data_IF_616139856111
#
_entry.id   IF_616139856111
#
_cell.length_a   1.000
_cell.length_b   1.000
_cell.length_c   1.000
_cell.angle_alpha   90.00
_cell.angle_beta   90.00
_cell.angle_gamma   90.00
#
_symmetry.space_group_name_H-M   'P 1'
#
loop_
_entity.id
_entity.type
_entity.pdbx_description
1 polymer ?
#
# COMPACT_ATOMS: atom_id res chain seq x y z
N UNK A 1 -9.73 31.79 12.29
CA UNK A 1 -8.86 30.76 13.02
C UNK A 1 -7.29 30.73 12.12
N UNK A 2 -6.35 30.84 12.50
CA UNK A 2 -4.97 31.42 12.04
C UNK A 2 -4.67 29.90 11.81
N UNK A 3 -4.49 29.61 10.15
CA UNK A 3 -3.65 28.35 9.81
C UNK A 3 -2.33 28.66 10.83
N UNK A 4 -1.84 27.66 11.36
CA UNK A 4 -0.23 27.21 11.69
C UNK A 4 0.43 26.83 10.93
N UNK A 5 1.46 27.64 10.70
CA UNK A 5 2.81 27.27 9.75
C UNK A 5 2.93 25.58 9.96
N UNK A 6 2.60 24.85 9.19
CA UNK A 6 3.23 23.32 9.27
C UNK A 6 4.87 23.70 9.29
N UNK A 7 5.77 23.90 10.18
CA UNK A 7 7.64 24.06 9.82
C UNK A 7 7.55 22.83 9.82
N UNK A 8 8.13 22.01 8.22
CA UNK A 8 8.67 20.72 8.16
C UNK A 8 9.60 20.31 10.05
N UNK A 9 10.44 19.56 10.03
CA UNK A 9 10.98 19.44 10.84
C UNK A 9 12.37 19.44 10.48
N UNK A 10 13.67 19.77 10.70
CA UNK A 10 14.65 19.53 10.00
C UNK A 10 15.23 18.06 9.40
N UNK A 11 15.21 18.13 8.18
CA UNK A 11 16.01 16.79 7.93
C UNK A 11 17.07 16.72 8.01
N UNK A 12 17.66 16.60 9.00
CA UNK A 12 19.15 17.06 9.51
C UNK A 12 19.52 15.78 10.31
N UNK A 13 20.43 15.20 9.74
CA UNK A 13 21.57 14.37 10.57
C UNK A 13 21.53 12.84 9.83
N UNK A 14 22.87 12.65 9.07
CA UNK A 14 22.82 11.55 8.69
C UNK A 14 22.84 10.15 9.39
N UNK A 15 21.70 9.79 9.79
CA UNK A 15 21.51 8.17 10.30
C UNK A 15 21.57 7.32 9.23
N UNK A 16 22.05 6.23 9.88
CA UNK A 16 22.11 4.98 8.64
C UNK A 16 20.75 4.86 8.32
N UNK A 17 20.67 4.92 6.79
CA UNK A 17 19.29 4.38 5.94
C UNK A 17 18.86 3.32 6.64
N UNK A 18 17.54 2.99 6.91
CA UNK A 18 16.92 1.86 7.45
C UNK A 18 17.03 1.04 5.42
N UNK A 19 18.18 -0.39 5.51
CA UNK A 19 18.37 -0.72 3.92
C UNK A 19 16.78 -1.34 3.87
N UNK A 20 15.73 -1.39 4.88
CA UNK A 20 14.35 -2.56 4.79
C UNK A 20 13.15 -1.44 4.81
N UNK A 21 13.17 -0.63 4.82
CA UNK A 21 12.16 0.46 5.06
C UNK A 21 12.02 1.56 3.45
N UNK A 22 11.45 1.31 2.89
CA UNK A 22 10.99 1.83 1.46
C UNK A 22 9.91 2.87 1.40
N UNK A 23 9.22 3.06 0.34
CA UNK A 23 8.28 3.95 -0.10
C UNK A 23 7.78 3.86 -1.02
N UNK A 24 6.30 3.21 -0.65
CA UNK A 24 5.66 3.34 -2.33
C UNK A 24 5.24 4.63 -2.73
N UNK A 25 5.23 5.07 -4.45
CA UNK A 25 4.54 6.25 -4.71
C UNK A 25 3.30 6.54 -4.63
N UNK A 26 2.62 5.34 -3.93
CA UNK A 26 1.11 5.88 -3.44
C UNK A 26 1.02 6.82 -2.21
N UNK A 27 2.31 6.65 -1.60
CA UNK A 27 1.87 7.78 -0.36
C UNK A 27 2.02 9.17 -1.25
N UNK A 28 1.91 9.61 -2.09
CA UNK A 28 1.95 10.81 -2.37
C UNK A 28 0.71 10.68 -3.65
N UNK A 29 0.50 12.32 -3.48
CA UNK A 29 -0.63 12.68 -4.41
C UNK A 29 -0.22 13.09 -6.09
N UNK A 30 0.21 12.07 -6.04
CA UNK A 30 0.89 12.06 -7.86
C UNK A 30 0.52 12.90 -8.50
N UNK A 31 -0.83 13.05 -8.97
CA UNK A 31 -0.85 14.00 -9.84
C UNK A 31 -0.80 15.59 -9.66
N UNK A 32 -0.66 15.72 -8.18
CA UNK A 32 -0.18 17.19 -7.51
C UNK A 32 1.43 17.89 -7.42
N UNK A 33 1.70 16.62 -7.66
CA UNK A 33 3.48 17.09 -7.25
C UNK A 33 4.02 16.68 -8.23
N UNK A 34 3.55 15.75 -9.47
CA UNK A 34 4.14 15.15 -10.77
C UNK A 34 3.89 16.73 -11.63
N UNK A 35 3.17 17.28 -11.38
CA UNK A 35 3.09 18.75 -12.30
C UNK A 35 3.58 20.12 -12.05
N UNK A 36 4.31 20.49 -10.57
CA UNK A 36 4.86 21.70 -10.53
C UNK A 36 5.72 21.46 -8.90
N UNK A 37 6.51 22.46 -9.21
CA UNK A 37 7.24 22.65 -7.85
C UNK A 37 6.64 23.20 -6.90
N UNK A 38 6.82 23.06 -5.70
CA UNK A 38 6.16 23.88 -4.56
C UNK A 38 7.30 24.40 -3.40
N UNK A 39 7.40 25.45 -3.70
CA UNK A 39 8.79 25.87 -3.02
C UNK A 39 9.52 25.50 -3.02
N UNK A 40 10.56 24.30 -2.13
CA UNK A 40 11.83 23.91 -2.08
C UNK A 40 10.94 22.21 -2.36
N UNK A 41 9.88 22.06 -2.59
CA UNK A 41 9.30 20.75 -2.92
C UNK A 41 9.31 20.37 -4.17
N UNK A 42 10.65 19.41 -5.08
CA UNK A 42 10.74 19.21 -6.21
C UNK A 42 9.40 18.17 -6.85
N UNK A 43 8.97 18.35 -7.80
CA UNK A 43 8.23 17.58 -8.65
C UNK A 43 8.81 16.16 -8.82
N UNK A 44 7.87 15.37 -8.90
CA UNK A 44 8.13 13.67 -9.34
C UNK A 44 7.67 14.03 -10.47
N UNK A 45 8.95 13.46 -11.51
CA UNK A 45 8.32 13.49 -13.06
C UNK A 45 8.22 12.21 -13.60
N UNK A 46 9.03 11.40 -13.03
CA UNK A 46 9.18 9.83 -13.17
C UNK A 46 10.35 8.91 -12.13
N UNK A 47 10.48 7.94 -12.11
CA UNK A 47 11.18 7.09 -11.19
C UNK A 47 12.51 7.73 -10.58
N UNK A 48 12.97 8.58 -11.00
CA UNK A 48 14.33 8.93 -10.52
C UNK A 48 14.06 9.82 -10.28
N UNK A 49 13.08 10.91 -10.23
CA UNK A 49 12.94 11.96 -9.18
C UNK A 49 12.71 11.42 -7.46
N UNK A 50 12.14 10.48 -7.92
CA UNK A 50 11.59 9.29 -6.77
C UNK A 50 12.39 8.85 -5.90
N UNK A 51 13.43 8.07 -6.71
CA UNK A 51 15.12 7.46 -6.22
C UNK A 51 15.47 8.59 -5.53
N UNK A 52 15.52 9.83 -5.84
CA UNK A 52 16.67 10.85 -5.52
C UNK A 52 15.86 11.21 -4.20
N UNK A 53 14.61 11.44 -4.23
CA UNK A 53 13.87 11.82 -3.10
C UNK A 53 14.09 10.87 -1.70
N UNK A 54 13.62 9.68 -2.20
CA UNK A 54 14.03 8.53 -1.23
C UNK A 54 15.24 8.60 -0.33
N UNK A 55 16.17 8.95 -0.67
CA UNK A 55 17.16 8.79 -0.54
C UNK A 55 17.60 10.11 0.80
N UNK A 56 16.82 11.14 0.41
CA UNK A 56 16.74 12.57 1.45
C UNK A 56 15.77 11.95 2.46
N UNK A 57 15.27 11.35 2.42
CA UNK A 57 13.62 10.42 3.58
C UNK A 57 14.73 9.06 4.30
N UNK A 58 16.11 8.99 4.09
CA UNK A 58 16.62 7.90 4.18
C UNK A 58 16.02 6.23 4.32
N UNK A 59 15.46 6.28 2.82
CA UNK A 59 14.89 4.95 2.67
C UNK A 59 15.51 4.03 1.92
N UNK A 60 15.62 2.87 2.69
CA UNK A 60 16.14 1.65 1.57
C UNK A 60 15.86 1.20 0.33
N UNK A 61 14.60 1.90 -0.63
CA UNK A 61 14.06 1.77 -1.80
C UNK A 61 12.69 1.96 -1.93
N UNK A 62 12.56 1.91 -3.20
CA UNK A 62 10.80 2.34 -3.34
C UNK A 62 10.18 1.35 -4.56
N UNK A 63 9.08 1.42 -4.19
CA UNK A 63 7.93 0.97 -4.96
C UNK A 63 7.29 1.80 -6.05
N UNK A 64 7.22 1.56 -7.21
CA UNK A 64 6.54 2.61 -8.22
C UNK A 64 6.30 1.78 -9.25
N UNK A 65 5.31 2.51 -9.89
CA UNK A 65 4.89 2.25 -11.15
C UNK A 65 6.00 2.03 -12.43
N UNK A 66 5.60 0.56 -12.91
CA UNK A 66 6.85 0.34 -14.27
C UNK A 66 5.79 0.56 -15.44
N UNK A 67 4.36 0.96 -15.52
CA UNK A 67 3.44 1.00 -16.53
C UNK A 67 4.50 1.86 -17.83
N UNK A 68 4.24 1.16 -18.83
CA UNK A 68 4.53 1.73 -19.79
C UNK A 68 6.01 1.98 -20.21
N UNK A 69 7.11 1.48 -18.97
CA UNK A 69 8.21 1.86 -19.01
C UNK A 69 8.71 1.13 -20.41
N UNK A 70 10.02 1.74 -21.33
CA UNK A 70 10.73 1.21 -22.25
C UNK A 70 12.09 0.76 -21.47
N UNK A 71 12.68 -0.16 -22.36
CA UNK A 71 13.95 -0.59 -22.17
C UNK A 71 15.18 0.52 -21.49
N UNK A 72 14.93 1.94 -22.51
CA UNK A 72 15.76 2.46 -22.28
C UNK A 72 15.44 3.16 -21.00
N UNK A 73 14.62 3.58 -21.13
CA UNK A 73 14.52 4.14 -19.72
C UNK A 73 14.24 3.25 -18.11
N UNK A 74 14.19 1.91 -18.27
CA UNK A 74 14.12 0.80 -17.44
C UNK A 74 15.58 0.81 -16.88
N UNK A 75 16.74 0.72 -17.84
CA UNK A 75 17.81 1.04 -17.84
C UNK A 75 18.38 2.13 -16.77
N UNK A 76 18.45 3.17 -16.95
CA UNK A 76 18.46 4.40 -16.50
C UNK A 76 17.99 3.94 -15.49
N UNK A 77 17.06 3.54 -14.89
CA UNK A 77 16.58 3.63 -13.62
C UNK A 77 17.33 2.52 -12.64
N UNK A 78 17.55 1.63 -13.63
CA UNK A 78 18.39 0.09 -12.98
C UNK A 78 19.84 1.12 -12.18
N UNK A 79 20.45 1.80 -13.53
CA UNK A 79 22.06 2.58 -13.23
C UNK A 79 21.43 2.94 -11.91
N UNK A 80 20.17 4.15 -11.70
CA UNK A 80 20.02 5.11 -10.88
C UNK A 80 20.91 4.45 -9.59
N UNK A 81 19.25 3.55 -9.87
CA UNK A 81 19.23 3.13 -8.46
C UNK A 81 20.63 2.05 -7.73
N UNK A 82 21.16 1.43 -8.54
CA UNK A 82 22.23 1.16 -8.10
C UNK A 82 23.58 2.10 -7.54
N UNK A 83 23.17 3.14 -7.99
CA UNK A 83 24.35 4.04 -7.84
C UNK A 83 23.82 4.93 -6.21
N UNK A 84 22.70 4.63 -5.46
CA UNK A 84 21.92 5.22 -5.03
C UNK A 84 22.40 3.88 -3.80
N UNK A 85 22.59 2.99 -3.84
CA UNK A 85 22.34 1.21 -3.01
C UNK A 85 20.76 1.21 -2.97
N UNK A 86 20.04 1.29 -3.25
CA UNK A 86 18.31 1.17 -3.36
C UNK A 86 18.10 0.32 -3.72
N UNK A 87 16.68 -0.67 -3.16
CA UNK A 87 16.36 -1.66 -4.10
C UNK A 87 15.18 -0.91 -4.75
N UNK A 88 14.56 -1.77 -5.46
CA UNK A 88 13.49 -1.15 -6.48
C UNK A 88 12.21 -2.34 -6.68
N UNK A 89 10.84 -1.86 -6.23
CA UNK A 89 9.99 -2.92 -6.40
C UNK A 89 9.19 -2.36 -7.48
N UNK A 90 8.54 -3.06 -8.22
CA UNK A 90 7.36 -2.62 -9.46
C UNK A 90 5.97 -2.71 -8.83
N UNK A 91 4.84 -2.05 -9.49
CA UNK A 91 3.50 -1.64 -9.27
C UNK A 91 2.68 -1.84 -11.03
N UNK A 92 2.40 -2.93 -10.90
CA UNK A 92 1.57 -3.36 -12.24
C UNK A 92 -0.21 -3.31 -11.95
N UNK A 93 -0.84 -2.90 -13.08
CA UNK A 93 -2.35 -4.07 -13.19
C UNK A 93 -2.49 -5.63 -13.73
N UNK A 94 -3.05 -6.22 -13.43
CA UNK A 94 -3.44 -7.56 -14.13
C UNK A 94 -3.22 -7.38 -15.59
N UNK A 95 -2.98 -8.91 -15.98
CA UNK A 95 -3.75 -8.50 -17.58
C UNK A 95 -4.94 -8.44 -17.51
N UNK A 96 -6.03 -7.81 -18.22
CA UNK A 96 -7.51 -7.66 -18.14
C UNK A 96 -7.98 -8.74 -18.79
N UNK A 97 -6.93 -9.56 -19.88
CA UNK A 97 -7.69 -10.87 -20.36
C UNK A 97 -6.12 -11.30 -21.92
N UNK A 98 -6.73 -12.27 -22.28
CA UNK A 98 -5.77 -13.03 -22.96
C UNK A 98 -4.86 -11.73 -24.22
N UNK A 99 -5.99 -10.80 -24.55
CA UNK A 99 -5.42 -9.82 -25.43
C UNK A 99 -4.74 -8.84 -25.35
N UNK A 100 -4.64 -8.41 -24.27
CA UNK A 100 -3.49 -7.89 -22.51
C UNK A 100 -2.55 -8.09 -22.25
N UNK A 101 -1.90 -9.55 -23.01
CA UNK A 101 -0.44 -10.10 -22.11
C UNK A 101 0.71 -9.85 -22.58
N UNK A 102 0.33 -9.33 -24.30
CA UNK A 102 1.95 -8.27 -24.40
C UNK A 102 2.37 -7.40 -24.01
N UNK A 103 1.13 -6.12 -23.42
CA UNK A 103 1.28 -5.18 -22.69
C UNK A 103 1.96 -5.75 -21.10
N UNK A 104 1.14 -6.47 -20.52
CA UNK A 104 1.71 -6.97 -19.21
C UNK A 104 3.20 -7.55 -19.08
N UNK A 105 3.53 -8.56 -20.06
CA UNK A 105 4.69 -9.20 -20.16
C UNK A 105 6.28 -8.38 -20.33
N UNK A 106 5.19 -7.02 -21.21
CA UNK A 106 6.29 -5.88 -21.78
C UNK A 106 6.65 -5.01 -20.22
N UNK A 107 5.44 -4.64 -19.82
CA UNK A 107 5.87 -4.00 -18.29
C UNK A 107 6.23 -4.75 -16.98
N UNK A 108 6.44 -6.42 -17.40
CA UNK A 108 7.30 -7.22 -16.57
C UNK A 108 8.79 -6.72 -16.85
N UNK A 109 9.41 -7.25 -18.30
CA UNK A 109 10.29 -7.28 -18.73
C UNK A 109 11.34 -6.00 -18.49
N UNK A 110 10.12 -4.60 -18.37
CA UNK A 110 10.93 -3.52 -18.06
C UNK A 110 10.90 -3.87 -16.58
N UNK A 111 10.16 -3.82 -15.88
CA UNK A 111 10.51 -3.91 -14.70
C UNK A 111 11.51 -4.67 -13.92
N UNK A 112 11.45 -6.25 -14.15
CA UNK A 112 12.82 -6.70 -14.34
C UNK A 112 14.02 -5.93 -14.75
N UNK A 113 13.94 -5.84 -15.74
CA UNK A 113 15.42 -4.74 -16.75
C UNK A 113 15.96 -3.62 -15.30
N UNK A 114 15.10 -2.84 -14.98
CA UNK A 114 15.22 -2.25 -14.03
C UNK A 114 15.69 -2.59 -12.68
N UNK A 115 15.55 -4.19 -12.05
CA UNK A 115 16.28 -4.81 -11.36
C UNK A 115 14.81 -4.73 -9.97
N UNK A 116 13.79 -5.11 -10.53
CA UNK A 116 12.43 -5.12 -9.89
C UNK A 116 12.59 -7.11 -9.65
N UNK A 117 12.79 -7.35 -8.52
CA UNK A 117 12.11 -9.03 -8.19
C UNK A 117 11.07 -9.24 -7.79
N UNK A 118 10.19 -7.91 -6.97
CA UNK A 118 9.06 -8.16 -7.04
C UNK A 118 8.41 -7.07 -7.60
N UNK A 119 6.88 -7.13 -7.89
CA UNK A 119 5.94 -6.20 -8.78
C UNK A 119 4.73 -7.04 -7.92
N UNK A 120 4.18 -5.98 -7.48
CA UNK A 120 2.83 -5.45 -6.67
C UNK A 120 1.61 -5.05 -7.80
N UNK A 121 0.45 -5.84 -7.30
CA UNK A 121 -0.97 -5.50 -8.24
C UNK A 121 -1.86 -5.95 -6.94
N UNK A 122 -2.81 -5.11 -7.78
CA UNK A 122 -4.01 -5.53 -6.91
C UNK A 122 -5.35 -6.30 -8.02
N UNK A 123 -6.15 -6.81 -7.09
CA UNK A 123 -7.36 -7.45 -8.39
C UNK A 123 -8.59 -6.32 -8.70
N UNK A 124 -8.75 -5.46 -7.53
CA UNK A 124 -9.85 -4.41 -7.40
C UNK A 124 -9.09 -2.61 -6.86
N UNK A 125 -8.75 -1.99 -7.85
CA UNK A 125 -8.50 -0.78 -7.10
C UNK A 125 -9.62 0.07 -6.30
N UNK A 126 -10.35 -0.43 -6.18
CA UNK A 126 -11.73 0.42 -5.29
C UNK A 126 -11.96 -0.58 -4.14
N UNK A 127 -13.00 -0.18 -3.35
CA UNK A 127 -13.24 -0.64 -2.44
C UNK A 127 -14.97 -2.10 -2.14
N UNK A 128 -14.68 -3.11 -2.14
CA UNK A 128 -15.51 -4.01 -2.50
C UNK A 128 -16.98 -3.47 -1.59
N UNK A 129 -17.25 -2.91 -0.99
CA UNK A 129 -18.55 -2.72 -0.92
C UNK A 129 -19.28 -1.37 -1.36
N UNK A 130 -17.88 -0.53 -2.26
CA UNK A 130 -18.84 0.20 -2.71
C UNK A 130 -19.08 0.10 -4.52
N UNK A 131 -18.22 -1.10 -4.62
CA UNK A 131 -18.34 -0.72 -6.34
C UNK A 131 -19.07 -2.38 -6.34
N UNK A 132 -19.53 -2.49 -5.27
CA UNK A 132 -20.46 -4.23 -5.85
C UNK A 132 -22.06 -4.20 -5.16
N UNK A 133 -23.02 -4.01 -6.12
CA UNK A 133 -24.23 -3.97 -5.51
C UNK A 133 -24.97 -5.34 -4.79
N UNK A 134 -24.92 -6.10 -5.06
CA UNK A 134 -24.98 -7.38 -5.02
C UNK A 134 -23.59 -9.01 -4.86
N UNK A 135 -24.04 -9.59 -4.23
CA UNK A 135 -23.35 -10.91 -3.43
C UNK A 135 -22.44 -11.43 -4.86
N UNK A 136 -23.24 -11.65 -6.03
CA UNK A 136 -23.36 -11.98 -7.43
C UNK A 136 -22.44 -11.23 -8.13
N UNK A 137 -22.66 -10.01 -7.89
CA UNK A 137 -21.28 -9.65 -9.21
C UNK A 137 -20.55 -9.48 -7.91
N UNK A 138 -20.27 -9.79 -6.95
CA UNK A 138 -18.77 -9.49 -6.43
C UNK A 138 -17.88 -11.20 -6.68
N UNK A 139 -19.10 -12.30 -6.39
CA UNK A 139 -18.86 -13.76 -6.98
C UNK A 139 -17.75 -13.90 -8.11
N UNK A 140 -18.75 -13.26 -9.25
CA UNK A 140 -18.49 -12.76 -10.58
C UNK A 140 -16.84 -12.24 -10.81
N UNK A 141 -16.36 -11.32 -10.17
CA UNK A 141 -15.56 -10.52 -9.75
C UNK A 141 -14.25 -11.56 -9.45
N UNK A 142 -14.35 -12.48 -8.11
CA UNK A 142 -13.84 -13.22 -7.59
C UNK A 142 -12.53 -14.41 -8.45
N UNK A 143 -14.39 -14.62 -9.57
CA UNK A 143 -13.34 -15.95 -10.54
C UNK A 143 -12.88 -14.93 -11.42
N UNK A 144 -13.23 -13.89 -12.17
CA UNK A 144 -12.20 -12.72 -13.31
C UNK A 144 -10.99 -12.90 -12.57
N UNK A 145 -11.55 -12.78 -11.46
CA UNK A 145 -9.73 -11.70 -11.26
C UNK A 145 -8.74 -13.15 -10.84
N UNK A 146 -9.11 -14.33 -10.24
CA UNK A 146 -8.75 -15.79 -9.98
C UNK A 146 -8.38 -15.98 -11.63
N UNK A 147 -9.09 -15.91 -12.97
CA UNK A 147 -8.63 -16.51 -14.15
C UNK A 147 -7.34 -14.99 -14.51
N UNK A 148 -7.67 -13.72 -14.37
CA UNK A 148 -6.42 -12.61 -14.67
C UNK A 148 -5.21 -12.89 -13.80
N UNK A 149 -5.32 -13.68 -12.84
CA UNK A 149 -4.24 -14.48 -12.07
C UNK A 149 -3.27 -15.18 -12.87
N UNK A 150 -4.11 -16.29 -13.12
CA UNK A 150 -3.68 -17.53 -13.80
C UNK A 150 -3.13 -16.85 -15.51
N UNK A 151 -3.06 -16.33 -16.14
CA UNK A 151 -2.95 -15.76 -17.22
C UNK A 151 -1.72 -14.24 -17.04
N UNK A 152 -1.78 -14.17 -15.56
CA UNK A 152 -0.08 -13.25 -15.16
C UNK A 152 0.74 -14.75 -14.60
N UNK A 153 0.59 -15.27 -14.15
CA UNK A 153 1.23 -16.82 -13.73
C UNK A 153 2.47 -17.05 -14.41
N UNK A 154 2.54 -17.69 -15.44
CA UNK A 154 3.37 -18.31 -16.78
C UNK A 154 4.39 -16.58 -17.11
N UNK A 155 3.92 -15.79 -17.12
CA UNK A 155 5.01 -14.32 -17.42
C UNK A 155 5.68 -14.58 -16.84
N UNK A 156 5.25 -13.98 -15.40
CA UNK A 156 5.80 -14.09 -13.79
C UNK A 156 7.03 -15.14 -13.88
N UNK A 157 6.69 -15.99 -13.66
CA UNK A 157 7.30 -16.95 -13.93
C UNK A 157 8.61 -17.20 -15.43
N UNK A 158 7.78 -17.23 -16.41
CA UNK A 158 9.43 -16.73 -16.97
C UNK A 158 10.48 -15.51 -16.89
N UNK A 159 9.85 -14.91 -16.25
CA UNK A 159 10.45 -13.54 -15.99
C UNK A 159 11.51 -13.36 -14.71
N UNK A 160 11.14 -14.21 -14.09
CA UNK A 160 11.58 -14.95 -12.47
C UNK A 160 11.31 -13.46 -12.24
N UNK A 161 10.09 -13.36 -11.71
CA UNK A 161 9.80 -11.60 -11.15
C UNK A 161 8.47 -12.47 -10.06
N UNK A 162 8.27 -12.30 -8.73
CA UNK A 162 7.10 -12.37 -8.13
C UNK A 162 6.14 -11.51 -8.56
N UNK A 163 5.14 -12.49 -8.42
CA UNK A 163 3.71 -11.30 -8.28
C UNK A 163 3.33 -11.38 -7.21
N UNK A 164 3.22 -9.90 -6.35
CA UNK A 164 2.93 -9.53 -4.50
C UNK A 164 1.46 -9.15 -4.94
N UNK A 165 0.22 -9.72 -4.57
CA UNK A 165 -1.24 -9.52 -5.17
C UNK A 165 -1.51 -9.39 -3.39
N UNK A 166 -1.78 -7.86 -3.80
CA UNK A 166 -1.76 -6.94 -2.13
C UNK A 166 -3.83 -7.11 -1.88
N UNK A 167 -3.75 -7.53 -0.30
CA UNK A 167 -4.68 -7.57 0.35
C UNK A 167 -5.18 -5.96 0.79
N UNK A 168 -6.24 -5.73 -0.30
CA UNK A 168 -6.73 -4.22 -0.89
C UNK A 168 -7.62 -3.93 0.14
N UNK A 169 -8.88 -3.54 -0.53
CA UNK A 169 -10.14 -3.46 0.09
C UNK A 169 -11.01 -4.20 -0.63
N UNK A 170 -10.59 -5.38 -0.85
CA UNK A 170 -11.35 -6.32 -2.25
C UNK A 170 -11.81 -7.35 -1.50
N UNK A 171 -9.82 -8.44 -0.87
CA UNK A 171 -10.50 -9.69 -0.36
C UNK A 171 -10.03 -9.59 1.55
N UNK A 172 -10.93 -10.30 1.92
CA UNK A 172 -11.08 -10.78 3.25
C UNK A 172 -9.42 -12.28 3.06
N UNK A 173 -8.81 -12.12 4.52
CA UNK A 173 -7.69 -13.06 4.06
C UNK A 173 -7.83 -14.74 4.43
N UNK A 174 -8.97 -15.20 4.36
CA UNK A 174 -9.14 -16.40 3.96
C UNK A 174 -9.53 -16.31 2.16
N UNK A 175 -9.71 -15.34 1.89
CA UNK A 175 -10.65 -15.11 0.73
C UNK A 175 -9.03 -15.30 -0.42
N UNK A 176 -8.19 -14.26 0.13
CA UNK A 176 -6.86 -14.62 -0.70
C UNK A 176 -6.07 -15.87 -0.57
N UNK A 177 -6.23 -16.42 0.43
CA UNK A 177 -5.72 -18.02 0.98
C UNK A 177 -6.09 -19.08 -0.22
N UNK A 178 -7.13 -18.96 -0.16
CA UNK A 178 -8.31 -19.55 -1.25
C UNK A 178 -7.53 -19.58 -2.79
N UNK A 179 -7.40 -18.17 -3.06
CA UNK A 179 -6.61 -17.57 -4.28
C UNK A 179 -5.68 -18.20 -4.40
N UNK A 180 -4.64 -18.20 -3.69
CA UNK A 180 -2.88 -18.83 -3.47
C UNK A 180 -3.34 -20.41 -3.72
N UNK A 181 -3.84 -20.81 -2.88
CA UNK A 181 -4.08 -22.15 -2.99
C UNK A 181 -4.38 -23.25 -3.79
N UNK A 182 -5.76 -22.72 -4.89
CA UNK A 182 -5.49 -22.71 -5.84
C UNK A 182 -4.98 -22.21 -7.33
N UNK A 183 -3.96 -21.32 -7.59
CA UNK A 183 -2.40 -21.18 -8.41
C UNK A 183 -1.95 -22.09 -8.03
N UNK A 184 -0.82 -22.42 -6.64
CA UNK A 184 -0.24 -23.56 -6.01
C UNK A 184 0.81 -22.61 -7.06
N UNK A 185 1.23 -21.68 -7.12
CA UNK A 185 2.65 -21.01 -7.55
C UNK A 185 3.58 -20.58 -6.33
N UNK A 186 5.08 -20.44 -6.43
CA UNK A 186 5.66 -19.88 -5.86
C UNK A 186 5.89 -18.27 -6.15
N UNK A 187 5.98 -18.07 -7.73
CA UNK A 187 5.92 -16.96 -7.88
C UNK A 187 5.10 -15.88 -7.99
N UNK A 188 3.80 -16.49 -7.17
CA UNK A 188 2.66 -15.34 -6.71
C UNK A 188 2.12 -15.55 -5.11
N UNK A 189 2.27 -14.16 -4.52
CA UNK A 189 1.81 -14.28 -2.83
C UNK A 189 1.39 -12.80 -2.51
N UNK A 190 1.58 -12.34 -1.37
CA UNK A 190 0.97 -11.33 -1.24
C UNK A 190 2.04 -9.97 -1.00
N UNK A 191 1.29 -8.86 -1.28
CA UNK A 191 1.61 -7.59 -0.57
C UNK A 191 0.69 -7.25 0.37
N UNK A 192 1.39 -7.44 1.59
CA UNK A 192 0.95 -7.68 2.73
C UNK A 192 0.23 -5.81 3.50
N UNK A 193 -0.40 -5.92 2.87
CA UNK A 193 -0.93 -4.02 3.20
C UNK A 193 -1.76 -4.54 5.14
N UNK A 194 -0.93 -3.55 5.60
CA UNK A 194 -1.47 -3.50 7.26
C UNK A 194 -2.31 -3.28 7.67
N UNK A 195 -3.14 -2.11 7.40
CA UNK A 195 -4.34 -1.73 7.52
C UNK A 195 -5.85 -1.42 6.70
N UNK A 196 -5.34 -1.93 5.23
CA UNK A 196 -6.52 -2.47 4.54
C UNK A 196 -8.17 -3.07 5.24
N UNK A 197 -7.68 -4.19 5.82
CA UNK A 197 -8.41 -5.52 6.11
C UNK A 197 -9.42 -4.55 7.21
N UNK A 198 -9.10 -4.13 8.19
CA UNK A 198 -9.85 -3.11 8.89
C UNK A 198 -10.88 -2.80 8.15
N UNK A 199 -10.94 -2.16 6.95
CA UNK A 199 -12.56 -1.80 6.14
C UNK A 199 -13.36 -3.33 5.71
N UNK A 200 -12.75 -3.99 6.00
CA UNK A 200 -13.53 -5.54 5.80
C UNK A 200 -13.98 -6.08 7.28
N UNK A 201 -13.83 -5.30 8.50
CA UNK A 201 -13.97 -6.27 9.40
C UNK A 201 -12.88 -7.39 10.34
N UNK A 202 -11.89 -7.42 9.55
CA UNK A 202 -10.55 -7.88 10.02
C UNK A 202 -10.17 -7.21 11.41
N UNK A 203 -10.04 -8.40 12.40
CA UNK A 203 -9.03 -7.46 13.00
C UNK A 203 -7.02 -7.58 12.58
N UNK A 204 -6.60 -6.68 12.32
CA UNK A 204 -5.50 -6.64 11.20
C UNK A 204 -4.03 -7.45 12.30
N UNK A 205 -4.01 -7.93 13.03
CA UNK A 205 -2.95 -8.94 13.71
C UNK A 205 -3.18 -10.60 13.22
N UNK A 206 -4.87 -10.55 13.05
CA UNK A 206 -5.23 -12.23 12.64
C UNK A 206 -4.96 -12.00 11.59
N UNK A 207 -5.62 -10.77 10.37
CA UNK A 207 -4.94 -10.48 8.95
C UNK A 207 -3.11 -11.09 8.99
N UNK A 208 -2.70 -10.42 9.74
CA UNK A 208 -1.08 -10.44 9.33
C UNK A 208 -0.48 -12.03 9.80
N UNK A 209 -0.83 -12.53 10.77
CA UNK A 209 -0.90 -14.06 11.02
C UNK A 209 -1.11 -14.96 10.17
N UNK A 210 -2.01 -14.55 9.78
CA UNK A 210 -2.80 -15.18 8.34
C UNK A 210 -1.80 -15.59 7.16
N UNK A 211 -1.08 -13.74 6.50
CA UNK A 211 -0.83 -13.79 5.49
C UNK A 211 0.65 -13.75 5.53
N UNK A 212 0.96 -13.76 6.68
CA UNK A 212 2.59 -13.76 6.76
C UNK A 212 3.76 -14.92 6.44
N UNK A 213 3.12 -15.66 6.16
CA UNK A 213 3.73 -16.75 5.67
C UNK A 213 3.74 -17.12 4.27
N UNK A 214 2.96 -15.91 3.32
CA UNK A 214 2.50 -15.74 1.73
C UNK A 214 3.38 -14.56 1.41
N UNK A 215 4.07 -13.62 2.65
CA UNK A 215 4.07 -12.39 1.91
C UNK A 215 5.47 -12.27 1.60
N UNK A 216 5.43 -11.69 0.19
CA UNK A 216 6.75 -11.00 -0.69
C UNK A 216 7.24 -9.98 -0.32
N UNK A 217 6.29 -8.67 -0.06
CA UNK A 217 6.60 -7.42 0.67
C UNK A 217 5.22 -6.67 1.58
N UNK A 218 5.72 -5.60 1.69
CA UNK A 218 4.65 -5.00 2.74
C UNK A 218 4.41 -3.68 2.15
N UNK A 219 2.57 -3.37 2.43
CA UNK A 219 2.86 -2.11 2.03
C UNK A 219 2.53 -1.21 3.86
N UNK A 220 3.82 -0.61 4.37
CA UNK A 220 3.39 -0.17 5.58
C UNK A 220 3.09 0.83 6.48
N UNK A 221 1.76 1.18 7.18
CA UNK A 221 0.66 1.68 7.77
C UNK A 221 0.22 1.82 8.78
N UNK A 222 0.18 3.41 9.23
CA UNK A 222 -0.55 3.20 10.57
C UNK A 222 -2.07 3.80 10.59
N UNK A 223 -3.36 3.29 11.30
CA UNK A 223 -4.26 3.37 10.78
C UNK A 223 -5.51 4.28 11.46
N UNK A 224 -5.56 5.71 11.97
CA UNK A 224 -6.63 6.16 12.84
C UNK A 224 -8.11 5.88 12.53
N UNK A 225 -8.62 5.38 13.66
CA UNK A 225 -10.24 5.51 13.41
C UNK A 225 -11.31 6.48 14.19
N UNK A 226 -12.31 7.02 13.84
CA UNK A 226 -13.20 7.63 14.65
C UNK A 226 -14.40 7.04 14.26
N UNK A 227 -15.60 6.83 15.14
CA UNK A 227 -17.15 6.91 14.76
C UNK A 227 -17.51 7.90 14.15
N UNK A 228 -18.58 7.78 13.09
CA UNK A 228 -19.55 8.29 12.09
C UNK A 228 -21.02 7.54 12.18
N UNK A 229 -22.11 8.28 11.73
CA UNK A 229 -23.59 8.03 11.92
C UNK A 229 -23.65 6.15 11.41
N UNK A 230 -22.90 6.28 10.04
CA UNK A 230 -23.09 4.83 9.33
C UNK A 230 -22.17 3.80 9.44
N UNK A 231 -21.20 3.96 10.63
CA UNK A 231 -20.02 3.40 10.72
C UNK A 231 -18.99 3.65 11.37
N UNK A 232 -17.61 3.95 11.04
CA UNK A 232 -16.23 4.25 10.94
C UNK A 232 -15.58 5.31 10.32
N UNK A 233 -15.02 5.83 10.19
CA UNK A 233 -14.11 6.82 9.12
C UNK A 233 -12.92 5.85 9.55
N UNK A 234 -12.16 5.57 8.58
CA UNK A 234 -10.77 5.29 8.97
C UNK A 234 -9.35 5.74 7.68
N UNK A 235 -8.40 6.43 8.20
CA UNK A 235 -7.73 6.92 7.83
C UNK A 235 -6.35 6.37 8.13
N UNK A 236 -5.26 6.61 6.85
CA UNK A 236 -3.83 6.76 6.82
C UNK A 236 -3.00 7.45 8.23
N UNK A 237 -2.59 7.03 8.95
CA UNK A 237 -2.17 8.38 9.74
C UNK A 237 -0.03 8.09 9.99
N UNK A 238 -0.08 9.12 10.96
CA UNK A 238 1.96 8.65 10.97
C UNK A 238 2.01 7.64 11.71
N UNK A 239 3.03 7.14 11.87
CA UNK A 239 3.56 6.24 12.62
C UNK A 239 3.65 6.63 13.84
N UNK A 240 2.80 5.45 15.10
CA UNK A 240 2.46 5.91 16.46
C UNK A 240 1.57 6.78 17.07
N UNK A 241 0.47 7.61 15.88
CA UNK A 241 -0.53 8.13 15.94
C UNK A 241 -2.02 7.31 15.73
N UNK A 242 -1.37 5.66 15.18
CA UNK A 242 -2.35 5.20 15.26
C UNK A 242 -3.16 3.87 16.16
N UNK A 243 -3.53 2.85 15.56
CA UNK A 243 -4.04 1.30 16.48
C UNK A 243 -2.94 0.73 15.89
N UNK A 244 -2.73 0.46 14.98
CA UNK A 244 -1.35 -0.74 14.75
C UNK A 244 -0.32 -1.01 15.83
N UNK A 245 -0.08 -2.27 16.46
CA UNK A 245 1.03 -2.44 16.71
C UNK A 245 2.20 -2.94 15.61
N UNK A 246 3.06 -1.42 15.56
CA UNK A 246 3.92 -1.77 14.61
C UNK A 246 4.85 -2.32 15.26
N UNK A 247 5.34 -2.83 15.90
CA UNK A 247 6.30 -3.71 16.45
C UNK A 247 6.23 -4.83 16.71
N UNK A 248 4.94 -5.70 17.22
CA UNK A 248 4.52 -7.13 16.82
C UNK A 248 4.39 -7.02 15.18
N UNK A 249 3.66 -6.56 14.36
CA UNK A 249 3.78 -6.93 13.18
C UNK A 249 4.95 -7.11 12.07
N UNK A 250 6.21 -6.05 12.84
CA UNK A 250 7.56 -6.39 12.38
C UNK A 250 8.05 -7.86 12.47
N UNK A 251 7.89 -8.20 13.62
CA UNK A 251 8.74 -9.18 14.39
C UNK A 251 7.69 -10.50 13.98
N UNK A 252 6.78 -10.11 13.53
CA UNK A 252 5.69 -11.99 12.82
C UNK A 252 5.95 -11.83 11.46
N UNK A 253 5.83 -10.30 10.75
CA UNK A 253 6.83 -10.62 9.43
C UNK A 253 8.08 -11.22 9.36
N UNK A 254 8.95 -10.49 10.18
CA UNK A 254 10.38 -10.71 10.25
C UNK A 254 10.74 -12.57 10.41
N UNK A 255 9.57 -13.33 11.51
CA UNK A 255 9.41 -14.48 11.57
C UNK A 255 9.47 -15.40 10.78
N UNK A 256 8.06 -14.56 9.66
CA UNK A 256 8.06 -15.43 8.29
C UNK A 256 8.37 -15.26 7.40
N UNK A 257 9.38 -14.10 6.92
CA UNK A 257 10.47 -13.94 6.17
C UNK A 257 11.42 -12.87 6.75
N UNK A 258 12.90 -13.07 6.85
CA UNK A 258 13.40 -11.83 7.65
C UNK A 258 13.71 -11.05 6.13
N UNK A 259 13.75 -11.09 4.85
CA UNK A 259 14.46 -10.29 4.13
C UNK A 259 13.23 -9.69 3.61
N UNK A 260 12.26 -9.58 4.09
CA UNK A 260 10.50 -8.77 3.60
C UNK A 260 11.04 -7.67 3.89
N UNK A 261 10.65 -6.66 2.63
CA UNK A 261 10.66 -5.05 2.66
C UNK A 261 9.43 -4.44 2.57
N UNK A 262 9.61 -3.63 3.88
CA UNK A 262 8.32 -2.37 4.11
C UNK A 262 8.35 -1.05 3.44
N UNK A 263 7.16 -1.39 2.63
CA UNK A 263 7.47 0.27 1.84
C UNK A 263 6.16 0.87 2.25
N UNK A 264 6.28 2.08 2.79
CA UNK A 264 5.51 3.12 3.73
C UNK A 264 4.27 3.66 2.33
N UNK A 265 3.54 3.06 2.66
CA UNK A 265 2.17 4.05 2.15
C UNK A 265 1.56 4.93 3.15
N UNK A 266 1.93 5.79 3.11
CA UNK A 266 1.27 6.93 4.03
C UNK A 266 0.84 8.06 3.20
N UNK A 267 -0.86 7.78 2.71
CA UNK A 267 -1.35 8.35 2.29
C UNK A 267 -2.62 9.30 2.94
N UNK A 268 -2.14 10.77 2.71
CA UNK A 268 -2.40 11.91 3.11
C UNK A 268 -4.00 12.54 2.30
N UNK A 269 -5.36 12.06 2.70
CA UNK A 269 -6.36 12.40 2.30
C UNK A 269 -7.39 12.96 3.29
N UNK A 270 -8.17 12.81 2.66
CA UNK A 270 -9.68 12.86 3.73
C UNK A 270 -10.02 11.08 4.56
N UNK A 271 -10.39 11.11 5.50
CA UNK A 271 -11.09 9.56 5.90
C UNK A 271 -11.51 8.84 4.93
N UNK A 272 -11.78 7.63 5.03
CA UNK A 272 -12.15 6.84 4.37
C UNK A 272 -13.32 6.58 5.25
N UNK A 273 -15.01 6.44 4.31
CA UNK A 273 -16.05 6.30 5.34
C UNK A 273 -16.10 4.55 4.99
N UNK A 274 -16.26 3.72 6.41
CA UNK A 274 -16.21 2.30 6.34
C UNK A 274 -18.12 2.51 6.99
N UNK A 275 -19.25 2.32 5.81
CA UNK A 275 -20.38 2.54 6.13
C UNK A 275 -20.95 1.09 6.68
N UNK A 276 -20.07 0.28 7.83
CA UNK A 276 -20.85 -0.82 8.17
C UNK A 276 -21.77 -1.08 8.78
N UNK A 277 -22.72 -0.06 9.06
CA UNK A 277 -24.24 -0.33 9.59
C UNK A 277 -25.03 0.22 8.45
N UNK A 278 -24.94 0.05 6.78
CA UNK A 278 -25.38 0.19 6.04
C UNK A 278 -26.30 -1.07 5.44
N UNK A 279 -26.95 -1.13 4.88
CA UNK A 279 -27.61 -2.49 4.30
C UNK A 279 -26.34 -3.01 2.96
N UNK A 280 -26.24 -1.63 2.27
CA UNK A 280 -25.18 -1.40 0.91
C UNK A 280 -23.67 -2.32 1.50
N UNK A 281 -23.50 -2.24 2.32
CA UNK A 281 -22.28 -2.57 3.07
C UNK A 281 -22.31 -4.33 3.01
N UNK A 282 -23.20 -5.08 3.35
CA UNK A 282 -23.30 -5.91 3.53
C UNK A 282 -24.10 -7.05 2.58
N UNK A 283 -24.08 -6.25 1.38
CA UNK A 283 -24.58 -7.20 -0.02
C UNK A 283 -23.70 -7.96 -0.35
N UNK A 284 -21.87 -7.60 -0.26
CA UNK A 284 -21.07 -8.96 -0.55
C UNK A 284 -20.57 -9.64 0.50
N UNK A 285 -21.40 -9.25 1.60
CA UNK A 285 -20.82 -10.20 2.69
C UNK A 285 -21.91 -10.41 4.17
N UNK A 286 -22.96 -11.09 3.09
CA UNK A 286 -24.48 -11.64 3.42
C UNK A 286 -24.43 -12.26 4.78
N UNK A 287 -23.05 -13.72 4.82
CA UNK A 287 -22.84 -14.30 5.94
C UNK A 287 -22.06 -14.19 6.69
N UNK A 288 -21.41 -13.18 6.46
CA UNK A 288 -20.29 -13.03 7.67
C UNK A 288 -21.04 -12.82 8.81
N UNK A 289 -20.52 -13.33 10.13
CA UNK A 289 -21.21 -13.16 11.40
C UNK A 289 -20.68 -11.92 11.65
N UNK A 290 -21.59 -11.56 12.92
CA UNK A 290 -22.19 -10.07 13.38
C UNK A 290 -21.16 -9.84 14.69
N UNK A 291 -20.33 -10.49 14.84
CA UNK A 291 -19.06 -10.98 15.61
C UNK A 291 -18.07 -9.87 15.54
N UNK A 292 -18.11 -9.97 14.08
CA UNK A 292 -16.81 -9.52 13.31
C UNK A 292 -17.27 -7.54 13.48
N UNK A 293 -18.61 -7.31 13.35
CA UNK A 293 -19.21 -5.91 13.45
C UNK A 293 -19.00 -5.72 15.10
N UNK A 294 -19.07 -7.00 16.14
CA UNK A 294 -19.50 -5.82 17.43
C UNK A 294 -17.95 -6.00 17.44
N UNK A 295 -16.66 -6.81 17.17
CA UNK A 295 -15.49 -6.41 17.55
C UNK A 295 -14.78 -5.11 17.38
N UNK A 296 -15.17 -5.03 15.86
CA UNK A 296 -14.34 -3.83 15.33
C UNK A 296 -15.09 -2.77 15.76
N UNK A 297 -16.17 -2.63 15.91
CA UNK A 297 -16.89 -1.04 16.53
C UNK A 297 -16.69 -1.33 17.94
N UNK A 298 -15.97 -1.88 18.78
CA UNK A 298 -15.49 -2.21 19.83
C UNK A 298 -14.02 -1.39 19.98
N UNK A 299 -13.18 -1.91 19.17
CA UNK A 299 -12.01 -1.37 18.66
C UNK A 299 -12.19 0.38 18.04
N UNK A 300 -12.78 0.47 17.29
CA UNK A 300 -13.10 2.00 17.04
C UNK A 300 -13.47 2.95 18.24
N UNK A 301 -14.77 2.04 19.10
CA UNK A 301 -14.71 2.99 20.57
C UNK A 301 -13.69 3.05 21.07
N UNK A 302 -12.92 2.12 21.61
CA UNK A 302 -11.63 2.32 22.37
C UNK A 302 -10.81 2.83 21.82
N UNK A 303 -10.68 2.72 20.44
CA UNK A 303 -8.96 3.30 20.01
C UNK A 303 -8.98 4.28 19.32
N UNK A 304 -10.22 5.21 19.23
CA UNK A 304 -10.42 6.73 18.66
C UNK A 304 -9.31 7.26 18.71
N UNK A 305 -9.22 8.19 17.69
CA UNK A 305 -8.03 9.06 17.58
C UNK A 305 -8.16 9.62 18.34
N UNK A 306 -6.80 10.34 18.80
CA UNK A 306 -6.69 11.10 19.74
C UNK A 306 -6.46 12.22 19.33
N UNK A 307 -5.90 12.41 17.91
CA UNK A 307 -5.59 13.48 17.15
C UNK A 307 -6.76 13.38 15.78
N UNK A 308 -7.04 14.96 15.42
CA UNK A 308 -8.01 14.84 14.30
C UNK A 308 -7.56 13.90 13.33
N UNK A 309 -8.07 13.30 12.56
CA UNK A 309 -7.91 12.52 11.51
C UNK A 309 -7.64 13.44 10.07
N UNK A 310 -6.40 13.01 9.31
CA UNK A 310 -5.72 13.77 7.95
C UNK A 310 -7.16 14.42 7.55
N UNK A 311 -7.41 15.18 6.92
CA UNK A 311 -8.19 16.13 5.96
C UNK A 311 -7.63 16.94 5.32
N UNK A 312 -8.01 16.66 3.84
CA UNK A 312 -7.17 17.80 2.65
C UNK A 312 -8.31 18.36 1.80
N UNK A 313 -9.56 18.44 2.10
CA UNK A 313 -10.77 19.17 1.70
C UNK A 313 -10.75 20.39 1.81
N UNK A 314 -10.67 21.60 1.10
CA UNK A 314 -10.57 22.56 1.61
C UNK A 314 -8.53 23.44 1.58
N UNK A 315 -8.20 22.57 1.42
CA UNK A 315 -6.62 22.73 1.15
C UNK A 315 -6.01 23.13 -0.31
N UNK A 316 -4.89 23.95 -0.33
CA UNK A 316 -4.57 24.64 -1.68
C UNK A 316 -3.69 23.37 -2.16
N UNK A 317 -3.09 23.12 -3.49
CA UNK A 317 -2.52 21.50 -3.81
C UNK A 317 -1.14 22.25 -3.06
N UNK A 318 -0.48 23.47 -3.03
CA UNK A 318 0.61 23.54 -1.89
C UNK A 318 0.75 23.09 -0.64
N UNK A 319 -0.54 23.21 0.19
CA UNK A 319 -0.75 22.78 1.52
C UNK A 319 -0.83 21.87 1.28
N UNK A 320 -1.34 20.52 0.51
CA UNK A 320 -1.85 19.17 0.18
C UNK A 320 -0.67 18.65 0.23
N UNK A 321 0.37 18.69 -0.81
CA UNK A 321 1.54 18.30 -0.82
C UNK A 321 2.77 18.73 0.32
N UNK A 322 2.66 19.73 0.98
CA UNK A 322 3.29 20.16 2.30
C UNK A 322 3.01 19.55 3.49
N UNK A 323 1.35 18.79 3.51
CA UNK A 323 0.97 17.95 4.49
C UNK A 323 1.15 16.72 4.49
N UNK A 324 1.30 16.04 3.18
CA UNK A 324 1.86 15.00 2.37
C UNK A 324 3.16 14.67 3.52
N UNK A 325 3.93 15.45 2.60
CA UNK A 325 5.58 15.42 2.72
C UNK A 325 5.58 15.55 4.56
N UNK A 326 4.74 16.22 5.47
CA UNK A 326 5.54 16.17 6.84
C UNK A 326 4.97 15.15 7.54
N UNK A 327 4.11 14.10 7.03
CA UNK A 327 3.49 13.15 7.25
C UNK A 327 4.31 12.03 7.28
N UNK A 328 4.87 11.98 6.02
CA UNK A 328 6.25 11.25 5.41
C UNK A 328 6.98 10.89 6.53
N UNK A 329 8.18 12.07 6.31
CA UNK A 329 9.07 12.95 7.36
C UNK A 329 8.84 11.88 8.35
N UNK A 330 7.57 11.94 8.98
CA UNK A 330 7.30 12.10 10.26
C UNK A 330 7.32 10.76 10.47
N UNK A 331 6.74 10.04 9.75
CA UNK A 331 6.95 8.20 9.93
C UNK A 331 8.38 7.89 8.99
N UNK A 332 8.97 8.16 8.42
CA UNK A 332 10.29 7.85 8.32
C UNK A 332 11.51 8.39 9.95
N UNK A 333 11.16 9.24 10.37
CA UNK A 333 11.27 9.58 11.85
C UNK A 333 11.34 9.00 13.21
N UNK A 334 9.83 8.39 12.93
CA UNK A 334 9.13 7.76 13.95
C UNK A 334 9.98 6.35 13.87
N UNK A 335 10.34 6.18 12.27
CA UNK A 335 10.57 4.54 12.23
C UNK A 335 12.17 4.62 12.96
N UNK A 336 12.87 5.27 12.44
CA UNK A 336 14.19 4.95 12.84
C UNK A 336 14.67 5.20 14.13
N UNK A 337 13.65 5.97 15.25
CA UNK A 337 13.66 5.76 16.12
C UNK A 337 13.06 5.04 17.29
N UNK A 338 12.07 4.02 16.53
CA UNK A 338 10.97 3.12 17.84
C UNK A 338 10.86 1.57 16.70
N UNK A 339 11.28 1.55 15.48
CA UNK A 339 11.44 0.05 15.28
C UNK A 339 12.73 -0.27 14.47
N UNK A 340 13.04 -1.56 14.64
CA UNK A 340 13.92 -2.48 13.92
C UNK A 340 13.64 -2.54 12.46
N UNK A 341 14.20 -2.04 11.51
CA UNK A 341 14.03 -2.09 10.25
C UNK A 341 15.15 -2.36 9.39
#
# INVERSE_FOLDING_TARGET
MAAAALSLPPIAQAVSPSKRMGLTVASYGYRRRAKAAYGDLRPFRNAIDILDHSVRLGAGGVQVSVRGWQSDFAKEVRAKRESLGLYLEGQISLPKNKNDLDRFESEIKAGREAGAEIIRTVALGGRRYETFDTERAFLDFKLNALDRIRLAEPIVRKHQVKLALENHKDWRAPELIDILARLSSEWVGVCLDTGNSISLLEDPMDVIRTLAPYTMTIHFKDMGVEEYDEGFLLSEVPFGDGILDLASIIELCNAANPQVQYNLEMITRDPLKVPCLTEKYWKTSPRLAGSYLAQTLRRVKKEASKKPLPKVSGLSPEECVRYEEANIVSCFVYARQNLIL
#
